data_IF_515054199993
#
_entry.id   IF_515054199993
#
_cell.length_a   1.000
_cell.length_b   1.000
_cell.length_c   1.000
_cell.angle_alpha   90.00
_cell.angle_beta   90.00
_cell.angle_gamma   90.00
#
_symmetry.space_group_name_H-M   'P 1'
#
loop_
_entity.id
_entity.type
_entity.pdbx_description
1 polymer ?
#
# COMPACT_ATOMS: atom_id res chain seq x y z
N UNK A 1 -39.34 11.52 -25.82
CA UNK A 1 -38.51 12.61 -25.99
C UNK A 1 -37.27 11.89 -26.50
N UNK A 2 -37.28 11.85 -27.94
CA UNK A 2 -36.84 11.20 -28.72
C UNK A 2 -35.39 11.60 -29.08
N UNK A 3 -33.97 11.42 -28.39
CA UNK A 3 -32.77 12.19 -28.68
C UNK A 3 -31.92 11.29 -29.54
N UNK A 4 -31.61 11.94 -31.03
CA UNK A 4 -30.78 11.49 -31.76
C UNK A 4 -29.33 11.21 -32.00
N UNK A 5 -28.27 10.20 -32.09
CA UNK A 5 -27.11 10.05 -31.90
C UNK A 5 -26.96 10.43 -33.00
N UNK A 6 -25.59 11.06 -33.26
CA UNK A 6 -24.21 11.50 -34.38
C UNK A 6 -23.01 11.26 -34.16
N UNK A 7 -22.97 10.20 -35.12
CA UNK A 7 -21.38 9.68 -35.05
C UNK A 7 -20.46 10.83 -36.33
N UNK A 8 -19.64 11.41 -35.55
CA UNK A 8 -18.45 11.91 -37.04
C UNK A 8 -16.98 11.32 -36.12
N UNK A 9 -15.74 10.68 -36.48
CA UNK A 9 -14.65 10.95 -36.55
C UNK A 9 -13.87 11.19 -37.31
N UNK A 10 -12.74 12.26 -37.76
CA UNK A 10 -11.44 12.11 -38.76
C UNK A 10 -10.54 13.35 -38.28
N UNK A 11 -9.62 12.17 -38.21
CA UNK A 11 -8.05 12.49 -37.94
C UNK A 11 -8.05 13.67 -38.49
N UNK A 12 -6.35 13.78 -37.78
CA UNK A 12 -4.74 14.12 -38.77
C UNK A 12 -4.13 15.68 -37.91
N UNK A 13 -3.01 15.15 -37.48
CA UNK A 13 -1.85 15.56 -37.71
C UNK A 13 -1.19 17.39 -37.27
N UNK A 14 -0.11 16.64 -36.31
CA UNK A 14 0.69 17.37 -35.83
C UNK A 14 1.76 18.12 -37.25
N UNK A 15 1.96 18.84 -37.15
CA UNK A 15 3.85 19.19 -37.84
C UNK A 15 4.57 19.68 -37.10
N UNK A 16 6.03 19.17 -36.44
CA UNK A 16 6.86 20.01 -36.08
C UNK A 16 7.68 21.11 -36.99
N UNK A 17 8.31 22.29 -36.12
CA UNK A 17 9.26 22.96 -37.17
C UNK A 17 10.51 22.71 -35.68
N UNK A 18 11.90 23.43 -36.88
CA UNK A 18 13.18 22.82 -36.54
C UNK A 18 13.72 24.29 -36.12
N UNK A 19 15.31 23.89 -35.71
CA UNK A 19 16.14 24.78 -35.58
C UNK A 19 16.69 26.08 -36.28
N UNK A 20 17.25 27.14 -36.02
CA UNK A 20 18.35 28.20 -36.08
C UNK A 20 18.96 28.55 -35.28
N UNK A 21 20.51 28.09 -35.56
CA UNK A 21 21.81 28.60 -34.35
C UNK A 21 22.41 30.02 -34.99
N UNK A 22 22.92 30.63 -33.59
CA UNK A 22 24.25 31.07 -33.69
C UNK A 22 24.45 31.99 -32.42
N UNK A 23 25.40 32.25 -32.02
CA UNK A 23 26.50 33.16 -31.68
C UNK A 23 27.78 32.96 -30.74
N UNK A 24 28.68 32.08 -31.50
CA UNK A 24 29.97 32.05 -30.38
C UNK A 24 30.43 33.83 -29.79
N UNK A 25 30.74 33.46 -29.03
CA UNK A 25 31.98 34.47 -28.03
C UNK A 25 32.94 33.68 -27.19
N UNK A 26 34.14 33.61 -27.51
CA UNK A 26 35.23 33.56 -26.46
C UNK A 26 35.28 34.38 -25.22
N UNK A 27 35.93 34.01 -23.94
CA UNK A 27 36.94 33.47 -23.98
C UNK A 27 36.99 33.13 -21.91
N UNK A 28 38.08 32.07 -21.74
CA UNK A 28 38.60 32.31 -20.58
C UNK A 28 38.31 31.61 -19.18
N UNK A 29 38.37 31.22 -18.46
CA UNK A 29 39.60 30.50 -17.35
C UNK A 29 39.90 29.12 -17.25
N UNK A 30 41.27 28.50 -17.28
CA UNK A 30 41.09 27.41 -16.59
C UNK A 30 40.70 27.18 -14.92
N UNK A 31 40.44 26.49 -14.99
CA UNK A 31 40.12 25.72 -13.50
C UNK A 31 40.65 24.02 -13.31
N UNK A 32 41.91 23.69 -12.66
CA UNK A 32 42.59 22.63 -12.10
C UNK A 32 41.35 21.54 -12.16
N UNK A 33 41.34 20.62 -13.03
CA UNK A 33 40.61 19.53 -12.77
C UNK A 33 41.19 18.22 -11.44
N UNK A 34 40.76 18.89 -10.12
CA UNK A 34 40.07 17.38 -8.98
C UNK A 34 39.09 17.11 -9.08
N UNK A 35 38.23 16.37 -9.26
CA UNK A 35 37.91 15.47 -8.62
C UNK A 35 37.04 13.74 -8.30
N UNK A 36 37.42 13.22 -7.67
CA UNK A 36 36.92 12.99 -6.27
C UNK A 36 35.60 11.65 -7.00
N UNK A 37 36.03 10.57 -6.78
CA UNK A 37 35.02 9.48 -6.54
C UNK A 37 33.37 10.08 -7.26
N UNK A 38 32.90 9.08 -8.25
CA UNK A 38 31.64 9.04 -9.18
C UNK A 38 30.58 9.28 -8.33
N UNK A 39 29.99 10.19 -7.80
CA UNK A 39 28.89 10.95 -7.42
C UNK A 39 28.32 11.35 -8.10
N UNK A 40 27.45 10.88 -8.76
CA UNK A 40 26.23 11.52 -10.05
C UNK A 40 25.47 12.54 -8.87
N UNK A 41 26.09 13.90 -9.09
CA UNK A 41 24.82 14.86 -8.58
C UNK A 41 23.37 14.78 -9.38
N UNK A 42 22.66 14.52 -8.81
CA UNK A 42 20.83 15.06 -9.58
C UNK A 42 20.50 16.25 -9.29
N UNK A 43 19.73 17.18 -9.87
CA UNK A 43 19.88 18.44 -9.58
C UNK A 43 18.89 18.72 -8.25
N UNK A 44 19.05 20.26 -7.74
CA UNK A 44 18.52 20.44 -6.32
C UNK A 44 16.77 20.87 -6.92
N UNK A 45 15.96 20.41 -7.18
CA UNK A 45 14.41 20.41 -7.19
C UNK A 45 14.23 19.54 -5.81
N UNK A 46 13.56 20.22 -4.75
CA UNK A 46 12.75 19.57 -3.61
C UNK A 46 13.30 18.15 -3.21
N UNK A 47 13.67 17.84 -2.52
CA UNK A 47 14.16 16.49 -2.31
C UNK A 47 15.05 15.86 -2.27
N UNK A 48 16.08 15.92 -1.57
CA UNK A 48 17.29 14.44 -1.60
C UNK A 48 16.78 13.36 -1.33
N UNK A 49 16.51 12.28 -1.81
CA UNK A 49 16.08 11.18 -1.16
C UNK A 49 17.27 10.22 -0.27
N UNK A 50 17.87 10.07 0.36
CA UNK A 50 19.33 9.28 1.23
C UNK A 50 18.49 8.29 1.15
N UNK A 51 19.06 7.13 1.12
CA UNK A 51 19.33 5.83 0.74
C UNK A 51 20.55 5.12 1.94
N UNK A 52 19.85 4.50 2.94
CA UNK A 52 20.22 4.26 4.40
C UNK A 52 20.68 2.22 3.44
N UNK A 53 21.83 2.00 4.20
CA UNK A 53 22.17 0.46 3.80
C UNK A 53 21.22 -0.54 4.27
N UNK A 54 19.91 -0.19 5.03
CA UNK A 54 18.87 -1.28 4.80
C UNK A 54 17.93 -0.87 3.75
N UNK A 55 18.21 -0.36 3.24
CA UNK A 55 17.56 0.50 1.74
C UNK A 55 16.57 1.44 2.16
N UNK A 56 16.29 1.73 3.32
CA UNK A 56 15.34 2.88 4.06
C UNK A 56 15.21 4.17 3.05
N UNK A 57 14.00 4.38 2.66
CA UNK A 57 14.42 6.08 1.86
C UNK A 57 14.12 7.10 2.50
N UNK A 58 14.83 7.67 3.36
CA UNK A 58 14.51 9.29 3.75
C UNK A 58 14.31 10.79 2.94
N UNK A 59 13.97 11.20 3.32
CA UNK A 59 13.35 12.57 2.66
C UNK A 59 13.62 14.09 3.85
N UNK A 60 14.54 14.36 3.38
CA UNK A 60 14.77 15.92 4.35
C UNK A 60 13.80 16.93 4.56
N UNK A 61 12.97 17.18 5.68
CA UNK A 61 11.82 17.88 5.28
C UNK A 61 12.37 19.34 6.78
N UNK A 62 12.13 20.43 5.91
CA UNK A 62 12.06 22.01 6.25
C UNK A 62 10.90 22.30 7.09
N UNK A 63 9.28 21.40 7.44
CA UNK A 63 8.40 21.25 7.53
C UNK A 63 8.21 20.93 8.38
N UNK A 64 9.06 19.92 9.37
CA UNK A 64 9.10 19.60 10.42
C UNK A 64 9.45 19.93 11.32
N UNK A 65 8.76 20.06 12.85
CA UNK A 65 9.91 20.82 14.00
C UNK A 65 11.10 19.77 14.20
N UNK A 66 11.95 20.81 14.21
CA UNK A 66 13.60 20.35 14.13
C UNK A 66 14.04 19.51 12.65
N UNK A 67 13.73 19.98 12.03
CA UNK A 67 13.99 19.45 10.01
C UNK A 67 14.09 17.81 10.61
N UNK A 68 13.05 17.06 11.17
CA UNK A 68 12.85 15.44 11.50
C UNK A 68 13.07 14.73 10.01
N UNK A 69 13.92 14.51 9.40
CA UNK A 69 13.62 13.52 8.20
C UNK A 69 12.43 12.51 8.11
N UNK A 70 11.86 12.17 7.29
CA UNK A 70 10.65 11.40 7.08
C UNK A 70 11.13 10.05 6.21
N UNK A 71 10.88 9.35 6.41
CA UNK A 71 10.89 7.91 5.73
C UNK A 71 9.77 7.49 4.49
N UNK A 72 9.79 7.09 3.40
CA UNK A 72 8.92 7.17 2.56
C UNK A 72 8.59 5.88 2.57
N UNK A 73 7.15 5.68 2.62
CA UNK A 73 6.39 4.92 2.49
C UNK A 73 5.31 4.19 1.37
N UNK A 74 4.91 3.38 1.55
CA UNK A 74 4.16 2.97 0.38
C UNK A 74 2.76 2.88 0.08
N UNK A 75 2.20 3.89 1.10
CA UNK A 75 1.10 4.49 1.19
C UNK A 75 0.04 4.70 -0.09
N UNK A 76 -0.54 5.05 -0.93
CA UNK A 76 -1.19 5.17 -1.85
C UNK A 76 -2.83 5.66 -1.73
N UNK A 77 -2.52 7.42 -1.93
CA UNK A 77 -3.41 7.98 -1.48
C UNK A 77 -4.69 7.91 -3.22
N UNK A 78 -5.76 7.48 -3.06
CA UNK A 78 -6.53 7.30 -4.38
C UNK A 78 -7.45 8.21 -4.43
N UNK A 79 -7.54 8.92 -3.97
CA UNK A 79 -8.94 10.09 -4.06
C UNK A 79 -8.88 10.77 -2.39
N UNK A 80 -9.85 11.92 -2.13
CA UNK A 80 -10.29 12.87 -1.15
C UNK A 80 -11.90 13.03 -1.14
N UNK A 81 -12.05 12.80 0.14
CA UNK A 81 -13.49 12.80 0.70
C UNK A 81 -13.91 14.72 1.00
N UNK A 82 -14.66 15.19 0.24
CA UNK A 82 -14.44 16.63 0.77
C UNK A 82 -15.52 16.92 1.96
N UNK A 83 -16.39 15.95 2.20
CA UNK A 83 -17.44 16.25 2.90
C UNK A 83 -17.73 16.83 4.20
N UNK A 84 -16.55 16.55 4.71
CA UNK A 84 -15.88 16.76 6.36
C UNK A 84 -14.47 17.15 6.53
N UNK A 85 -14.02 18.48 5.18
CA UNK A 85 -12.79 18.40 5.24
C UNK A 85 -12.25 17.71 3.99
N UNK A 86 -10.95 17.66 4.14
CA UNK A 86 -10.24 17.37 2.92
C UNK A 86 -9.56 15.85 3.86
N UNK A 87 -10.18 14.67 3.50
CA UNK A 87 -9.80 13.48 4.15
C UNK A 87 -9.31 13.12 2.84
N UNK A 88 -8.20 12.15 2.99
CA UNK A 88 -7.53 11.31 2.19
C UNK A 88 -8.52 9.97 2.39
N UNK A 89 -8.47 9.10 0.90
CA UNK A 89 -9.32 7.95 0.90
C UNK A 89 -7.97 7.16 0.26
N UNK A 90 -7.45 6.33 1.09
CA UNK A 90 -6.42 5.25 0.80
C UNK A 90 -6.74 4.01 0.16
N UNK A 91 -5.68 3.55 -0.61
CA UNK A 91 -5.77 2.01 -1.63
C UNK A 91 -5.78 1.01 -0.09
N UNK A 92 -6.99 0.48 -0.94
CA UNK A 92 -6.74 -0.98 0.63
C UNK A 92 -6.03 -1.91 -0.12
N UNK A 93 -5.47 -2.72 1.18
CA UNK A 93 -4.53 -4.25 0.44
C UNK A 93 -5.16 -4.99 1.07
N UNK A 94 -6.66 -5.20 1.63
CA UNK A 94 -7.13 -6.14 1.71
C UNK A 94 -8.52 -6.39 0.90
N UNK A 95 -9.05 -7.80 0.76
CA UNK A 95 -10.58 -8.15 0.44
C UNK A 95 -11.51 -8.01 0.95
N UNK A 96 -11.72 -6.82 1.04
CA UNK A 96 -13.98 -6.53 1.34
C UNK A 96 -15.10 -7.84 0.86
N UNK A 97 -15.25 -8.39 1.88
CA UNK A 97 -16.55 -9.51 1.44
C UNK A 97 -17.98 -8.27 1.53
N UNK A 98 -18.06 -7.66 2.11
CA UNK A 98 -19.61 -7.11 2.20
C UNK A 98 -19.45 -5.89 3.37
N UNK A 99 -20.68 -5.20 3.11
CA UNK A 99 -20.38 -3.79 3.60
C UNK A 99 -22.10 -3.79 4.33
N UNK A 100 -22.76 -4.23 3.66
CA UNK A 100 -24.33 -3.83 3.96
C UNK A 100 -24.77 -4.90 5.16
N UNK A 101 -24.40 -5.98 5.21
CA UNK A 101 -24.48 -6.70 6.69
C UNK A 101 -24.58 -6.71 7.87
N UNK A 102 -23.74 -5.22 8.06
CA UNK A 102 -24.24 -4.62 9.85
C UNK A 102 -24.46 -3.10 9.71
N UNK A 103 -24.82 -2.74 10.14
CA UNK A 103 -25.44 -1.50 10.46
C UNK A 103 -24.33 -0.45 10.70
N UNK A 104 -24.85 0.90 9.72
CA UNK A 104 -23.69 1.59 9.69
C UNK A 104 -22.83 1.42 8.23
N UNK A 105 -23.08 0.43 7.28
CA UNK A 105 -22.13 -0.18 6.72
C UNK A 105 -20.92 -0.07 6.94
N UNK A 106 -20.70 -1.45 7.90
CA UNK A 106 -19.56 -1.74 8.64
C UNK A 106 -18.76 -2.72 7.63
N UNK A 107 -17.12 -2.36 7.06
CA UNK A 107 -16.81 -3.12 6.36
C UNK A 107 -16.69 -4.67 6.93
N UNK A 108 -16.74 -5.98 6.27
CA UNK A 108 -16.11 -7.32 6.29
C UNK A 108 -14.93 -7.76 5.73
N UNK A 109 -13.76 -7.64 5.96
CA UNK A 109 -12.73 -8.18 5.76
C UNK A 109 -12.74 -10.09 5.24
N UNK A 110 -12.15 -10.38 4.18
CA UNK A 110 -11.57 -11.68 4.02
C UNK A 110 -10.75 -11.87 4.75
N UNK A 111 -10.83 -13.19 5.42
CA UNK A 111 -9.61 -13.57 5.91
C UNK A 111 -9.01 -15.35 5.21
N UNK A 112 -8.25 -15.20 4.97
CA UNK A 112 -7.71 -16.44 4.64
C UNK A 112 -6.86 -17.25 5.25
N UNK A 113 -6.87 -16.91 6.44
CA UNK A 113 -6.42 -18.31 8.11
C UNK A 113 -7.24 -19.40 7.82
N UNK A 114 -6.85 -20.50 7.45
CA UNK A 114 -7.65 -21.06 8.22
C UNK A 114 -8.16 -21.62 9.24
N UNK A 115 -9.18 -21.87 9.28
CA UNK A 115 -9.51 -21.70 11.02
C UNK A 115 -10.39 -23.58 10.50
N UNK A 116 -10.14 -23.66 11.51
CA UNK A 116 -10.07 -25.19 11.43
C UNK A 116 -11.53 -25.44 12.65
N UNK A 117 -12.85 -25.39 12.10
CA UNK A 117 -13.69 -25.35 12.16
C UNK A 117 -13.95 -25.78 13.75
N UNK A 118 -14.46 -24.72 14.37
CA UNK A 118 -14.64 -25.14 16.04
C UNK A 118 -15.76 -24.98 16.40
N UNK A 119 -16.48 -24.55 15.39
CA UNK A 119 -18.27 -24.81 15.38
C UNK A 119 -19.01 -25.79 16.12
N UNK A 120 -18.50 -27.11 17.00
CA UNK A 120 -19.57 -27.69 17.37
C UNK A 120 -19.22 -27.66 19.00
N UNK A 121 -18.44 -26.90 19.63
CA UNK A 121 -18.47 -26.72 20.72
C UNK A 121 -18.63 -25.65 21.79
N UNK A 122 -19.66 -25.90 22.97
CA UNK A 122 -19.26 -24.12 23.41
C UNK A 122 -18.46 -24.15 24.44
N UNK A 123 -17.37 -23.14 24.29
CA UNK A 123 -15.67 -23.42 24.74
C UNK A 123 -15.12 -24.40 24.50
N UNK A 124 -14.02 -24.44 24.48
CA UNK A 124 -13.09 -25.45 24.34
C UNK A 124 -12.89 -26.43 25.19
N UNK A 125 -13.64 -27.02 25.44
CA UNK A 125 -13.87 -28.61 25.71
C UNK A 125 -13.18 -29.49 24.94
N UNK A 126 -12.05 -30.27 25.90
CA UNK A 126 -11.32 -31.46 25.44
C UNK A 126 -12.76 -32.63 25.58
N UNK A 127 -12.37 -33.25 24.35
CA UNK A 127 -13.32 -34.42 24.09
C UNK A 127 -12.51 -35.81 24.21
N UNK A 128 -12.63 -36.42 25.72
CA UNK A 128 -11.99 -37.84 25.43
C UNK A 128 -12.71 -38.60 24.46
N UNK A 129 -12.19 -39.23 23.61
CA UNK A 129 -13.03 -40.69 22.74
C UNK A 129 -13.24 -41.60 23.76
N UNK A 130 -14.67 -41.91 23.82
CA UNK A 130 -15.72 -42.94 24.55
C UNK A 130 -15.25 -44.24 24.25
N UNK A 131 -14.08 -44.56 23.21
CA UNK A 131 -13.35 -45.80 22.81
C UNK A 131 -12.43 -46.21 24.01
N UNK A 132 -12.13 -44.95 24.94
CA UNK A 132 -11.13 -45.52 25.63
C UNK A 132 -11.67 -45.04 26.99
N UNK A 133 -12.77 -46.74 27.55
CA UNK A 133 -12.68 -46.17 29.14
C UNK A 133 -11.84 -47.44 30.06
N UNK A 134 -10.95 -46.22 30.49
CA UNK A 134 -9.62 -47.35 31.30
C UNK A 134 -10.00 -47.04 33.13
N UNK A 135 -10.76 -48.04 33.72
CA UNK A 135 -10.99 -49.22 33.41
C UNK A 135 -12.05 -49.69 32.96
N UNK A 136 -12.27 -50.70 32.08
CA UNK A 136 -12.85 -50.96 31.08
C UNK A 136 -14.38 -51.49 31.51
N UNK A 137 -15.66 -50.95 30.89
CA UNK A 137 -16.91 -50.86 31.68
C UNK A 137 -16.96 -52.25 32.28
N UNK A 138 -16.81 -53.48 32.15
CA UNK A 138 -16.99 -54.48 33.07
C UNK A 138 -16.72 -54.44 33.77
N UNK A 139 -15.09 -53.65 34.93
CA UNK A 139 -14.79 -53.69 35.74
C UNK A 139 -15.63 -52.45 36.86
N UNK A 140 -16.27 -51.28 36.11
CA UNK A 140 -17.34 -50.42 36.56
C UNK A 140 -18.53 -50.90 37.03
N UNK A 141 -18.84 -52.12 36.22
CA UNK A 141 -20.31 -52.56 36.16
C UNK A 141 -20.13 -53.60 37.85
N UNK A 142 -18.85 -53.77 37.76
CA UNK A 142 -18.74 -54.33 39.26
C UNK A 142 -19.03 -53.99 40.63
N UNK A 143 -19.19 -52.72 40.93
CA UNK A 143 -18.63 -52.23 42.04
C UNK A 143 -20.11 -51.05 42.12
N UNK A 144 -21.24 -51.73 41.24
CA UNK A 144 -22.88 -51.29 41.15
C UNK A 144 -23.35 -52.20 42.22
N UNK A 145 -22.79 -52.18 43.52
CA UNK A 145 -23.74 -52.58 44.82
C UNK A 145 -24.41 -52.06 45.74
#
# INVERSE_FOLDING_TARGET
>A
MTTTNAPSPENADTPEQEATPSRRSRSARSKRSNPSSDLVKAEAGSGEVIVLSDNTRLVETDTLPNHRPIALSDFEVVGTLDRAGDRPIAANTFEISTLDTLPGHRPIAVSHLPISDLHGLPAIAPLAPNDVVDPPASVLMGYLD
#
